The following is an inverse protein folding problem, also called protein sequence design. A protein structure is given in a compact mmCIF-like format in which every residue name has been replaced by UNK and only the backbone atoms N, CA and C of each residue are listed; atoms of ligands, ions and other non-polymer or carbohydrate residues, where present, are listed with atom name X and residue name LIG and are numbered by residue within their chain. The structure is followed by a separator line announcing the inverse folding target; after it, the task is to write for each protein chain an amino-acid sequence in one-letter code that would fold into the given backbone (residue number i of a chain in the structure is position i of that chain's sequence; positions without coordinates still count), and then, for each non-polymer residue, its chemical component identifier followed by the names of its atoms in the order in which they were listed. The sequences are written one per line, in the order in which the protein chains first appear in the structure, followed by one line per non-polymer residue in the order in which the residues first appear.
data_IF_472154820848
#
_entry.id   IF_472154820848
#
_cell.length_a   1.000
_cell.length_b   1.000
_cell.length_c   1.000
_cell.angle_alpha   90.00
_cell.angle_beta   90.00
_cell.angle_gamma   90.00
#
_symmetry.space_group_name_H-M   'P 1'
#
loop_
_entity.id
_entity.type
_entity.pdbx_description
1 polymer ?
#
# COMPACT_ATOMS: atom_id res chain seq x y z
N UNK A 1 6.15 -4.54 28.01
CA UNK A 1 6.16 -6.33 27.66
C UNK A 1 4.82 -7.11 26.78
N UNK A 2 4.94 -7.49 25.75
CA UNK A 2 3.80 -7.92 25.39
C UNK A 2 3.74 -9.53 26.06
N UNK A 3 2.90 -9.76 26.91
CA UNK A 3 2.95 -10.90 26.98
C UNK A 3 2.88 -11.94 26.28
N UNK A 4 3.37 -13.33 26.19
CA UNK A 4 3.38 -14.37 25.05
C UNK A 4 2.05 -15.27 25.62
N UNK A 5 1.10 -15.11 25.28
CA UNK A 5 -0.54 -15.41 25.93
C UNK A 5 -0.19 -17.10 25.13
N UNK A 6 0.26 -16.99 23.78
CA UNK A 6 0.04 -18.14 23.18
C UNK A 6 1.60 -19.13 23.40
N UNK A 7 2.04 -18.69 24.11
CA UNK A 7 4.19 -19.28 23.81
C UNK A 7 4.67 -19.45 22.48
N UNK A 8 4.23 -18.43 21.53
CA UNK A 8 4.22 -18.29 20.30
C UNK A 8 5.99 -17.57 19.65
N UNK A 9 6.45 -17.15 20.71
CA UNK A 9 7.82 -16.59 20.33
C UNK A 9 8.74 -17.91 20.60
N UNK A 10 9.93 -17.52 19.60
CA UNK A 10 10.92 -18.03 19.19
C UNK A 10 11.80 -17.43 18.68
N UNK A 11 13.16 -18.28 18.28
CA UNK A 11 14.32 -17.84 17.96
C UNK A 11 14.25 -18.07 16.37
N UNK A 12 14.35 -16.65 15.55
CA UNK A 12 15.06 -16.70 13.49
C UNK A 12 16.52 -16.83 13.66
N UNK A 13 17.07 -17.89 13.30
CA UNK A 13 18.66 -17.49 13.05
C UNK A 13 18.73 -17.56 11.71
N UNK A 14 19.32 -16.23 11.29
CA UNK A 14 20.07 -16.14 9.93
C UNK A 14 21.20 -15.68 9.62
N UNK A 15 22.25 -15.56 8.85
CA UNK A 15 23.76 -15.43 8.37
C UNK A 15 23.73 -14.30 9.35
N UNK A 16 23.15 -13.35 9.57
CA UNK A 16 23.39 -12.08 10.37
C UNK A 16 23.18 -12.37 11.57
N UNK A 17 22.10 -12.47 12.13
CA UNK A 17 22.52 -12.47 13.85
C UNK A 17 21.23 -13.53 14.22
N UNK A 18 20.56 -13.41 15.23
CA UNK A 18 19.45 -13.96 15.62
C UNK A 18 18.06 -12.97 16.04
N UNK A 19 17.13 -13.34 15.80
CA UNK A 19 15.31 -12.59 15.86
C UNK A 19 14.65 -13.33 16.56
N UNK A 20 13.98 -13.04 17.46
CA UNK A 20 13.02 -13.49 18.10
C UNK A 20 11.80 -12.69 17.00
N UNK A 21 10.81 -13.90 16.90
CA UNK A 21 9.69 -13.68 16.27
C UNK A 21 8.13 -14.55 16.81
N UNK A 22 6.74 -14.52 16.55
CA UNK A 22 6.13 -15.08 17.04
C UNK A 22 5.53 -16.06 16.15
N UNK A 23 5.93 -16.99 16.38
CA UNK A 23 5.66 -18.22 15.10
C UNK A 23 4.11 -18.32 15.24
N UNK A 24 3.00 -18.19 13.85
CA UNK A 24 1.94 -18.82 13.72
C UNK A 24 2.05 -20.05 13.99
N UNK A 25 2.60 -21.04 13.30
CA UNK A 25 2.56 -22.68 13.55
C UNK A 25 2.20 -23.03 15.06
N UNK A 26 2.48 -22.15 15.78
CA UNK A 26 2.21 -21.92 18.08
C UNK A 26 0.00 -22.14 17.49
N UNK A 27 -0.32 -20.95 16.84
CA UNK A 27 -2.02 -21.10 16.95
C UNK A 27 -2.04 -22.39 15.98
N UNK A 28 -1.67 -23.11 15.15
CA UNK A 28 -1.86 -24.39 14.78
C UNK A 28 -1.67 -26.16 15.22
N UNK A 29 -0.78 -25.75 16.22
CA UNK A 29 -0.49 -26.58 17.13
C UNK A 29 -1.27 -26.64 18.73
N UNK A 30 -1.59 -25.34 18.58
CA UNK A 30 -3.24 -25.76 19.56
C UNK A 30 -4.38 -25.46 18.96
N UNK A 31 -4.44 -26.22 17.87
CA UNK A 31 -5.51 -26.06 17.32
C UNK A 31 -6.51 -24.99 17.03
N UNK A 32 -6.35 -24.09 16.70
CA UNK A 32 -6.96 -22.64 16.80
C UNK A 32 -6.97 -22.25 15.36
N UNK A 33 -5.74 -22.33 14.36
CA UNK A 33 -5.52 -22.26 12.84
C UNK A 33 -5.60 -23.38 12.11
N UNK A 34 -5.65 -23.13 10.49
CA UNK A 34 -5.22 -23.85 9.85
C UNK A 34 -4.76 -23.26 8.84
N UNK A 35 -3.16 -23.00 9.03
CA UNK A 35 -2.58 -21.58 8.42
C UNK A 35 -2.50 -22.17 6.82
N UNK A 36 -2.49 -23.55 6.44
CA UNK A 36 -2.06 -23.86 4.79
C UNK A 36 -3.24 -23.60 3.94
N UNK A 37 -4.50 -22.99 4.74
CA UNK A 37 -5.72 -22.30 4.24
C UNK A 37 -6.35 -21.49 4.59
N UNK A 38 -5.42 -20.48 5.24
CA UNK A 38 -6.20 -18.68 5.36
C UNK A 38 -4.96 -18.27 4.32
N UNK A 39 -5.81 -17.36 3.34
CA UNK A 39 -4.95 -16.06 2.98
C UNK A 39 -3.61 -15.81 3.57
N UNK A 40 -2.49 -15.51 2.79
CA UNK A 40 -1.48 -14.86 2.96
C UNK A 40 -1.72 -13.16 4.22
N UNK A 41 -2.33 -12.78 3.18
CA UNK A 41 -2.96 -11.31 3.85
C UNK A 41 -3.42 -11.48 5.15
N UNK A 42 -4.56 -12.70 5.24
CA UNK A 42 -4.75 -13.62 7.03
C UNK A 42 -3.93 -13.70 7.68
N UNK A 43 -2.94 -13.95 7.27
CA UNK A 43 -2.01 -14.93 8.09
C UNK A 43 -0.46 -13.60 8.70
N UNK A 44 -0.70 -12.46 7.68
CA UNK A 44 0.53 -11.09 8.08
C UNK A 44 -0.79 -10.71 9.16
N UNK A 45 -1.82 -10.39 9.02
CA UNK A 45 -2.93 -9.56 10.03
C UNK A 45 -3.25 -10.62 11.56
N UNK A 46 -2.63 -11.73 11.29
CA UNK A 46 -2.76 -12.48 12.18
C UNK A 46 -1.49 -12.49 13.37
N UNK A 47 -0.54 -12.56 12.95
CA UNK A 47 1.26 -12.31 13.06
C UNK A 47 0.65 -11.21 14.09
N UNK A 48 0.09 -9.87 13.42
CA UNK A 48 0.03 -8.50 14.39
C UNK A 48 -0.36 -8.71 15.26
N UNK A 49 -1.43 -9.46 15.66
CA UNK A 49 -2.84 -9.73 16.77
C UNK A 49 -1.51 -10.15 17.30
N UNK A 50 -1.01 -11.43 17.00
CA UNK A 50 -0.74 -12.36 17.89
C UNK A 50 0.69 -11.51 18.91
N UNK A 51 1.09 -10.96 17.98
CA UNK A 51 2.52 -10.65 18.80
C UNK A 51 2.09 -9.12 19.40
N UNK A 52 1.19 -8.18 19.55
CA UNK A 52 0.76 -7.45 20.05
C UNK A 52 -0.40 -7.28 21.27
N UNK A 53 -0.95 -8.64 21.20
CA UNK A 53 -1.85 -9.51 22.00
C UNK A 53 -1.44 -8.92 23.69
N UNK A 54 -2.48 -7.96 24.12
CA UNK A 54 -1.99 -7.40 25.38
C UNK A 54 -2.84 -7.26 26.63
N UNK A 55 -4.37 -7.93 26.13
CA UNK A 55 -5.65 -8.00 27.09
C UNK A 55 -6.61 -6.65 27.14
N UNK A 56 -6.00 -5.38 26.04
CA UNK A 56 -6.41 -3.82 26.93
C UNK A 56 -6.96 -3.82 25.19
N UNK A 57 -6.52 -3.55 24.21
CA UNK A 57 -6.51 -2.74 22.65
C UNK A 57 -6.60 -4.16 22.22
N UNK A 58 -6.28 -5.44 22.33
CA UNK A 58 -5.94 -6.70 21.33
C UNK A 58 -6.10 -7.64 22.18
N UNK A 59 -7.00 -8.74 22.29
CA UNK A 59 -7.71 -9.37 23.04
C UNK A 59 -6.93 -10.89 22.76
N UNK A 60 -7.35 -11.88 23.61
CA UNK A 60 -6.69 -13.30 22.55
C UNK A 60 -7.78 -13.86 21.88
N UNK A 61 -8.69 -13.62 22.39
CA UNK A 61 -10.46 -13.74 21.81
C UNK A 61 -10.42 -13.04 20.32
N UNK A 62 -9.35 -11.82 20.36
CA UNK A 62 -9.17 -11.14 18.56
C UNK A 62 -8.47 -12.02 17.57
N UNK A 63 -7.26 -12.78 18.39
CA UNK A 63 -6.23 -13.91 17.78
C UNK A 63 -7.25 -14.95 17.66
N UNK A 64 -7.93 -15.61 18.40
CA UNK A 64 -8.95 -17.21 18.02
C UNK A 64 -9.90 -16.58 16.31
N UNK A 65 -10.82 -15.82 17.44
CA UNK A 65 -11.52 -15.57 15.85
C UNK A 65 -10.61 -15.16 14.61
N UNK A 66 -9.87 -14.12 14.34
CA UNK A 66 -9.10 -14.52 12.83
C UNK A 66 -8.08 -15.54 12.91
N UNK A 67 -7.67 -16.24 13.72
CA UNK A 67 -7.02 -17.63 13.55
C UNK A 67 -8.05 -18.95 12.89
N UNK A 68 -9.74 -18.41 13.20
CA UNK A 68 -10.70 -19.38 12.49
C UNK A 68 -10.99 -19.11 11.58
N UNK A 69 -10.71 -17.77 10.95
CA UNK A 69 -11.34 -17.32 9.45
C UNK A 69 -11.64 -18.43 8.40
N UNK A 70 -12.85 -18.01 8.15
CA UNK A 70 -13.11 -19.04 6.66
C UNK A 70 -13.99 -18.00 5.91
N UNK A 71 -13.89 -18.55 4.77
CA UNK A 71 -14.62 -18.10 3.71
C UNK A 71 -16.37 -17.76 3.42
N UNK A 72 -16.86 -16.89 3.72
CA UNK A 72 -18.27 -16.87 3.85
C UNK A 72 -18.76 -16.92 5.65
N UNK A 73 -18.35 -16.33 6.45
CA UNK A 73 -19.19 -16.51 7.70
C UNK A 73 -20.51 -15.97 7.91
N UNK A 74 -20.93 -16.67 9.00
CA UNK A 74 -22.24 -16.43 9.22
C UNK A 74 -21.92 -14.55 9.72
N UNK A 75 -21.32 -14.14 10.97
CA UNK A 75 -20.80 -12.53 10.97
C UNK A 75 -19.25 -12.63 10.74
N UNK A 76 -19.05 -11.18 10.82
CA UNK A 76 -17.49 -10.61 10.88
C UNK A 76 -17.33 -9.70 12.15
N UNK A 77 -16.42 -10.59 12.66
CA UNK A 77 -16.10 -9.88 13.97
C UNK A 77 -15.44 -8.49 13.62
N UNK A 78 -15.24 -7.47 13.92
CA UNK A 78 -14.37 -6.39 14.41
C UNK A 78 -12.88 -6.96 14.73
N UNK A 79 -11.72 -6.12 13.93
CA UNK A 79 -10.63 -7.16 14.19
C UNK A 79 -9.62 -5.19 14.31
N UNK A 80 -9.23 -5.74 15.29
CA UNK A 80 -8.03 -4.18 15.95
C UNK A 80 -7.13 -4.33 15.26
N UNK A 81 -6.28 -3.56 14.09
CA UNK A 81 -5.22 -3.92 13.61
C UNK A 81 -4.50 -2.69 13.61
N UNK A 82 -3.28 -2.67 13.79
CA UNK A 82 -1.78 -1.64 14.34
C UNK A 82 -0.80 -1.85 13.10
N UNK A 83 -0.77 -0.87 12.20
CA UNK A 83 -0.18 -0.98 11.26
C UNK A 83 1.93 -1.07 12.00
N UNK A 84 2.94 -1.50 11.53
CA UNK A 84 4.03 -1.40 11.34
C UNK A 84 4.79 0.21 11.49
N UNK A 85 4.12 0.59 10.76
CA UNK A 85 4.62 2.18 10.04
C UNK A 85 3.37 2.75 9.19
N UNK A 86 3.48 4.05 9.19
CA UNK A 86 3.03 4.90 8.91
C UNK A 86 3.39 5.97 7.36
N UNK A 87 2.67 5.93 6.21
CA UNK A 87 3.63 6.75 5.19
C UNK A 87 2.63 8.26 4.70
N UNK A 88 2.80 9.23 4.93
CA UNK A 88 2.14 10.61 4.97
C UNK A 88 2.49 10.90 3.32
N UNK A 89 1.62 11.61 2.33
CA UNK A 89 1.86 12.58 1.19
C UNK A 89 1.38 13.77 1.97
N UNK A 90 2.35 14.83 1.77
CA UNK A 90 2.68 15.83 1.97
C UNK A 90 1.08 17.28 2.01
N UNK A 91 0.23 16.46 0.77
CA UNK A 91 -0.49 17.88 1.10
C UNK A 91 -2.15 17.05 2.12
N UNK A 92 -1.86 15.63 2.40
CA UNK A 92 -2.77 14.81 3.59
C UNK A 92 -2.23 14.98 5.19
N UNK A 93 -0.47 14.79 4.72
CA UNK A 93 -0.28 14.36 5.94
C UNK A 93 0.39 15.77 6.82
N UNK A 94 0.51 16.94 5.90
CA UNK A 94 0.78 18.09 7.20
C UNK A 94 -0.27 18.69 8.30
N UNK A 95 -1.52 18.30 7.71
CA UNK A 95 -2.39 18.22 8.47
C UNK A 95 -2.32 17.98 10.04
N UNK A 96 -1.89 16.04 9.68
CA UNK A 96 -2.03 15.34 10.31
C UNK A 96 -1.00 15.46 11.88
N UNK A 97 0.30 16.10 10.88
CA UNK A 97 1.68 16.75 12.49
C UNK A 97 1.11 18.29 12.65
N UNK A 98 -0.02 18.55 11.99
CA UNK A 98 0.09 20.28 12.71
C UNK A 98 -0.91 19.68 14.18
N UNK A 99 -2.06 18.87 13.68
CA UNK A 99 -2.85 18.10 15.08
C UNK A 99 -1.64 17.56 16.28
N UNK A 100 -0.45 16.81 16.07
CA UNK A 100 0.04 16.36 16.61
C UNK A 100 0.61 17.72 17.43
N UNK A 101 1.08 18.79 16.80
CA UNK A 101 1.89 20.06 17.25
C UNK A 101 0.39 20.66 18.35
N UNK A 102 -0.55 20.37 17.90
CA UNK A 102 -1.59 21.27 18.38
C UNK A 102 -1.88 20.53 19.81
N UNK A 103 -1.98 19.03 19.67
CA UNK A 103 -2.04 18.28 20.78
C UNK A 103 -0.86 18.67 21.48
N UNK A 104 0.14 18.62 21.65
CA UNK A 104 1.20 18.88 22.46
C UNK A 104 1.06 20.31 23.23
N UNK A 105 0.58 21.60 22.26
CA UNK A 105 0.17 22.41 22.49
C UNK A 105 -0.88 22.52 23.53
N UNK A 106 -1.91 21.81 23.55
CA UNK A 106 -2.59 21.47 24.40
C UNK A 106 -2.68 20.89 25.70
N UNK A 107 -1.43 19.54 25.71
CA UNK A 107 -1.22 18.95 26.63
C UNK A 107 -0.35 19.80 27.37
N UNK A 108 0.36 20.95 27.28
CA UNK A 108 1.34 22.24 27.50
C UNK A 108 0.45 22.88 28.38
N UNK A 109 -0.84 23.55 28.04
CA UNK A 109 -1.85 24.34 28.92
C UNK A 109 -2.61 23.34 29.94
N UNK A 110 -2.64 22.01 29.81
CA UNK A 110 -3.34 21.51 30.47
C UNK A 110 -2.17 20.91 32.12
N UNK A 111 -1.08 21.46 31.69
CA UNK A 111 0.18 21.35 32.99
C UNK A 111 0.42 19.77 32.92
N UNK A 112 0.33 19.36 31.90
CA UNK A 112 1.53 17.91 31.46
C UNK A 112 2.67 17.96 30.51
N UNK A 113 3.02 17.08 30.39
CA UNK A 113 4.43 16.88 29.55
C UNK A 113 3.59 16.81 27.62
N UNK A 114 4.29 17.73 27.27
CA UNK A 114 4.26 17.54 25.63
C UNK A 114 4.90 16.79 25.03
N UNK A 115 5.88 16.05 25.69
CA UNK A 115 6.96 14.92 25.11
C UNK A 115 5.83 13.64 25.38
N UNK A 116 4.96 13.44 25.82
CA UNK A 116 3.89 12.15 25.90
C UNK A 116 3.20 12.45 24.41
N UNK A 117 2.60 13.62 23.47
CA UNK A 117 2.53 13.35 22.31
C UNK A 117 3.42 13.01 20.81
N UNK A 118 4.02 11.77 20.87
CA UNK A 118 4.73 11.72 20.00
C UNK A 118 4.51 9.94 19.28
N UNK A 119 4.45 9.91 17.76
CA UNK A 119 4.73 8.85 17.71
C UNK A 119 4.86 7.55 18.00
N UNK A 120 4.35 6.63 18.12
CA UNK A 120 4.65 4.84 18.90
C UNK A 120 4.94 4.31 17.98
N UNK A 121 4.74 4.85 16.32
CA UNK A 121 5.53 3.80 15.12
C UNK A 121 6.10 4.66 14.16
N UNK A 122 7.17 3.96 13.38
CA UNK A 122 7.90 4.82 12.62
C UNK A 122 6.70 5.81 11.46
N UNK A 123 7.07 6.81 10.99
CA UNK A 123 6.19 7.68 10.38
C UNK A 123 7.36 8.24 9.02
N UNK A 124 7.27 8.47 8.39
CA UNK A 124 7.64 8.90 6.95
C UNK A 124 6.63 9.65 5.96
N UNK A 125 6.86 11.21 5.96
CA UNK A 125 6.28 12.06 5.01
C UNK A 125 7.04 12.46 3.74
N UNK A 126 6.31 11.70 2.98
CA UNK A 126 7.56 12.48 1.65
C UNK A 126 6.49 13.36 0.55
N UNK A 127 7.56 14.55 0.45
CA UNK A 127 7.14 15.74 -0.25
C UNK A 127 6.97 15.48 -1.59
N UNK A 128 5.84 15.44 -2.77
CA UNK A 128 5.70 15.11 -3.93
C UNK A 128 5.05 15.67 -4.30
N UNK A 129 3.50 15.59 -3.75
CA UNK A 129 2.44 16.16 -4.80
C UNK A 129 1.85 17.73 -4.37
N UNK A 130 3.37 18.02 -3.84
CA UNK A 130 3.05 19.94 -3.72
C UNK A 130 3.84 20.11 -4.81
N UNK A 131 4.97 19.66 -5.20
CA UNK A 131 5.89 19.93 -6.39
C UNK A 131 5.31 20.11 -7.64
N UNK A 132 5.84 21.41 -8.10
CA UNK A 132 5.32 22.01 -9.53
C UNK A 132 6.15 22.06 -10.61
N UNK A 133 6.10 21.73 -12.07
CA UNK A 133 6.72 22.16 -13.20
C UNK A 133 6.35 23.45 -13.59
N UNK A 134 7.29 24.23 -13.12
CA UNK A 134 6.99 25.98 -13.26
C UNK A 134 8.33 26.35 -14.76
N UNK A 135 9.27 25.46 -14.84
CA UNK A 135 10.38 25.35 -15.37
C UNK A 135 10.76 24.42 -16.53
N UNK A 136 10.54 23.71 -17.82
CA UNK A 136 10.91 22.82 -18.83
C UNK A 136 11.87 23.36 -20.28
N UNK A 137 12.06 22.18 -20.15
CA UNK A 137 12.81 22.07 -21.97
C UNK A 137 14.22 22.96 -21.53
N UNK A 138 14.43 23.43 -20.59
CA UNK A 138 15.92 23.77 -20.30
C UNK A 138 17.51 23.69 -19.30
N UNK A 139 18.24 23.56 -19.38
CA UNK A 139 19.17 22.85 -18.90
C UNK A 139 19.26 23.40 -16.89
N UNK A 140 18.88 24.35 -16.72
CA UNK A 140 18.48 25.04 -15.29
C UNK A 140 16.98 24.66 -15.28
N UNK A 141 16.56 24.14 -15.64
CA UNK A 141 14.88 23.57 -15.72
C UNK A 141 14.42 23.32 -14.37
N UNK A 142 15.51 22.25 -13.68
CA UNK A 142 15.67 21.42 -12.73
C UNK A 142 15.86 22.23 -11.28
N UNK A 143 16.87 23.39 -11.53
CA UNK A 143 17.43 24.05 -10.31
C UNK A 143 16.48 25.37 -10.16
N UNK A 144 15.99 26.30 -10.95
CA UNK A 144 14.70 27.07 -10.98
C UNK A 144 13.21 26.64 -10.09
N UNK A 145 13.22 25.05 -10.87
CA UNK A 145 11.56 24.46 -10.06
C UNK A 145 12.04 24.43 -8.62
N UNK A 146 13.01 24.15 -8.39
CA UNK A 146 13.96 23.79 -6.80
C UNK A 146 13.57 25.05 -5.92
N UNK A 147 14.18 26.18 -6.33
CA UNK A 147 13.81 27.60 -5.62
C UNK A 147 12.59 27.53 -5.82
N UNK A 148 11.72 28.02 -6.66
CA UNK A 148 10.32 28.25 -6.92
C UNK A 148 9.73 27.32 -5.64
N UNK A 149 9.75 26.24 -5.77
CA UNK A 149 9.73 25.32 -4.56
C UNK A 149 9.84 25.56 -3.42
N UNK A 150 10.98 25.66 -3.28
CA UNK A 150 11.17 26.11 -1.50
C UNK A 150 11.05 27.51 -1.09
N UNK A 151 10.76 28.70 -2.04
CA UNK A 151 10.05 29.65 -1.79
C UNK A 151 9.02 29.67 -1.60
N UNK A 152 7.90 29.06 -2.70
CA UNK A 152 6.55 28.88 -2.34
C UNK A 152 5.77 27.98 -1.06
N UNK A 153 6.67 27.07 -0.71
CA UNK A 153 6.27 26.19 0.62
C UNK A 153 7.37 26.30 1.91
N UNK A 154 7.84 27.62 2.14
CA UNK A 154 8.94 27.71 2.82
C UNK A 154 8.55 27.71 4.08
N UNK A 155 6.96 27.93 4.69
CA UNK A 155 6.67 27.65 5.98
C UNK A 155 6.12 26.17 5.99
N UNK A 156 5.95 25.92 5.28
CA UNK A 156 5.60 24.01 5.33
C UNK A 156 6.74 23.84 5.29
N UNK A 157 7.60 23.87 4.46
CA UNK A 157 9.16 22.54 5.28
C UNK A 157 9.95 23.74 6.44
N UNK A 158 9.80 24.76 7.13
CA UNK A 158 10.26 25.01 8.50
C UNK A 158 9.58 24.69 9.38
N UNK A 159 7.94 24.15 9.26
CA UNK A 159 7.11 23.64 10.22
C UNK A 159 7.69 22.08 10.09
N UNK A 160 8.01 21.43 9.00
CA UNK A 160 8.22 20.07 8.88
C UNK A 160 9.77 19.77 9.94
N UNK A 161 10.73 20.80 8.89
CA UNK A 161 11.93 20.60 9.49
C UNK A 161 12.19 20.67 11.56
N UNK A 162 11.16 21.54 11.20
CA UNK A 162 10.54 21.49 13.15
C UNK A 162 9.99 20.32 13.49
N UNK A 163 8.97 19.62 13.00
CA UNK A 163 8.71 18.52 13.27
C UNK A 163 9.73 17.07 13.56
N UNK A 164 10.21 17.12 12.65
CA UNK A 164 11.56 15.83 12.52
C UNK A 164 12.31 16.40 13.88
N UNK A 165 12.48 17.48 14.16
CA UNK A 165 13.25 17.25 15.34
C UNK A 165 12.16 17.39 16.94
N UNK A 166 11.25 17.78 16.67
CA UNK A 166 10.21 17.71 18.01
C UNK A 166 9.86 15.95 17.92
N UNK A 167 9.56 15.07 17.04
CA UNK A 167 8.52 14.28 17.16
C UNK A 167 10.27 12.67 17.10
N UNK A 168 9.88 11.88 17.91
CA UNK A 168 10.74 10.98 17.50
C UNK A 168 9.85 10.22 16.85
N UNK A 169 11.12 9.27 15.44
CA UNK A 169 9.81 8.19 14.63
C UNK A 169 9.35 8.99 14.01
N UNK A 170 9.55 10.24 13.50
CA UNK A 170 8.83 11.03 12.48
C UNK A 170 10.59 11.36 11.27
N UNK A 171 10.10 10.70 10.01
CA UNK A 171 10.94 11.71 9.22
C UNK A 171 10.32 12.30 8.05
N UNK A 172 11.08 12.77 7.50
CA UNK A 172 10.69 13.66 6.10
C UNK A 172 11.13 13.69 5.00
N UNK A 173 10.52 12.80 3.87
CA UNK A 173 11.53 12.65 3.05
C UNK A 173 11.50 13.88 1.97
N UNK A 174 12.33 14.80 1.61
CA UNK A 174 12.30 16.10 0.78
C UNK A 174 11.92 16.17 -0.55
N UNK A 175 11.39 17.12 -1.39
CA UNK A 175 10.82 16.99 -2.46
C UNK A 175 12.24 16.70 -3.81
N UNK A 176 11.81 16.50 -4.65
CA UNK A 176 12.65 16.05 -5.65
C UNK A 176 13.14 14.51 -5.86
N UNK A 177 12.67 13.97 -4.44
CA UNK A 177 13.34 12.48 -4.48
C UNK A 177 12.85 11.78 -4.91
N UNK A 178 11.29 11.42 -5.62
CA UNK A 178 10.69 10.71 -5.99
C UNK A 178 8.89 11.01 -5.81
N UNK A 179 8.11 10.41 -6.12
CA UNK A 179 6.71 9.98 -6.05
C UNK A 179 6.09 9.12 -4.50
N UNK A 180 5.79 9.49 -3.67
CA UNK A 180 5.36 8.83 -2.20
C UNK A 180 5.61 7.14 -2.35
N UNK A 181 4.71 6.21 -3.35
CA UNK A 181 4.22 5.04 -3.48
C UNK A 181 5.99 4.39 -4.04
N UNK A 182 6.54 5.33 -5.02
CA UNK A 182 7.72 5.00 -5.67
C UNK A 182 8.61 4.84 -4.59
N UNK A 183 9.01 5.79 -3.82
CA UNK A 183 9.82 6.27 -2.61
C UNK A 183 9.64 4.76 -1.43
N UNK A 184 8.58 4.78 -1.20
CA UNK A 184 7.85 3.56 -0.44
C UNK A 184 8.58 2.25 -1.08
N UNK A 185 7.92 2.06 -2.02
CA UNK A 185 8.19 0.42 -2.57
C UNK A 185 9.70 0.25 -2.73
N UNK A 186 10.80 1.49 -3.05
CA UNK A 186 12.13 1.01 -3.64
C UNK A 186 13.26 1.27 -2.33
N UNK A 187 12.42 1.95 -1.34
CA UNK A 187 13.43 2.49 -0.12
C UNK A 187 13.18 2.69 1.42
N UNK A 188 11.85 2.66 1.49
CA UNK A 188 10.74 2.96 2.99
C UNK A 188 10.81 1.39 3.73
N UNK A 189 9.98 0.53 2.42
CA UNK A 189 9.63 -0.26 3.05
C UNK A 189 10.97 -2.29 3.27
N UNK A 190 10.84 -2.39 4.14
CA UNK A 190 11.63 -3.75 4.20
C UNK A 190 11.04 -4.94 4.34
N UNK A 191 9.72 -5.01 3.81
CA UNK A 191 9.35 -6.38 3.88
C UNK A 191 9.13 -6.94 5.00
N UNK A 192 10.15 -7.50 6.31
CA UNK A 192 10.12 -7.43 7.09
C UNK A 192 11.16 -6.66 7.96
N UNK A 193 10.16 -6.04 9.23
CA UNK A 193 10.78 -5.17 10.07
C UNK A 193 11.38 -6.11 11.03
N UNK A 194 12.73 -5.39 11.53
CA UNK A 194 13.59 -5.20 13.13
C UNK A 194 13.34 -4.35 14.34
N UNK A 195 12.91 -4.52 14.99
CA UNK A 195 13.04 -3.71 16.21
C UNK A 195 13.83 -3.68 17.64
N UNK A 196 14.52 -3.49 18.19
CA UNK A 196 14.94 -3.98 19.33
C UNK A 196 14.32 -3.36 20.35
N UNK A 197 13.68 -4.35 21.00
CA UNK A 197 13.11 -4.36 22.22
C UNK A 197 13.67 -5.01 23.73
N UNK A 198 13.94 -4.37 24.77
CA UNK A 198 13.90 -5.02 25.78
C UNK A 198 15.46 -6.09 25.56
N UNK A 199 16.56 -5.37 24.81
CA UNK A 199 17.34 -6.33 24.55
C UNK A 199 17.58 -7.57 23.66
N UNK A 200 16.43 -7.85 22.84
CA UNK A 200 16.23 -8.35 22.24
C UNK A 200 15.51 -7.98 20.72
N UNK A 201 16.31 -8.49 19.48
CA UNK A 201 15.74 -8.02 18.33
C UNK A 201 14.44 -8.88 17.70
N UNK A 202 13.29 -8.24 17.39
CA UNK A 202 12.06 -8.64 17.12
C UNK A 202 11.77 -8.80 16.07
N UNK A 203 11.55 -9.97 14.68
CA UNK A 203 11.23 -9.52 13.88
C UNK A 203 9.68 -9.56 13.49
N UNK A 204 9.17 -9.23 12.63
CA UNK A 204 7.79 -9.17 12.41
C UNK A 204 7.60 -8.64 10.81
N UNK A 205 6.05 -8.60 10.17
CA UNK A 205 5.80 -8.38 8.67
C UNK A 205 5.86 -6.92 8.98
N UNK A 206 6.40 -6.20 7.71
CA UNK A 206 6.08 -4.72 7.67
C UNK A 206 4.80 -4.83 7.10
N UNK A 207 3.93 -3.69 7.32
CA UNK A 207 2.57 -3.40 7.10
C UNK A 207 2.57 -1.90 7.23
N UNK A 208 1.78 -1.17 6.46
CA UNK A 208 1.46 0.06 6.43
C UNK A 208 0.52 0.91 5.93
N UNK A 209 -0.42 1.76 6.90
CA UNK A 209 -1.00 2.46 6.50
C UNK A 209 -1.01 4.08 6.07
N UNK A 210 -1.22 4.55 4.88
CA UNK A 210 -1.11 5.67 4.16
C UNK A 210 -2.20 6.67 4.30
N UNK A 211 -2.11 8.21 4.03
CA UNK A 211 -3.38 9.58 3.90
C UNK A 211 -2.86 9.21 2.41
N UNK A 212 -2.77 8.41 1.40
CA UNK A 212 -2.85 8.23 -0.02
C UNK A 212 -4.03 7.12 0.16
N UNK A 213 -4.72 6.86 -1.46
CA UNK A 213 -5.20 5.76 -1.66
C UNK A 213 -4.68 4.71 -2.43
N UNK A 214 -3.15 5.20 -2.88
CA UNK A 214 -2.15 4.11 -3.71
C UNK A 214 -1.25 3.48 -2.80
N UNK A 215 -1.54 3.92 -1.58
CA UNK A 215 -0.68 3.68 -0.92
C UNK A 215 -0.74 1.26 -0.76
N UNK A 216 -1.86 1.25 -1.58
CA UNK A 216 -1.90 0.27 -1.57
C UNK A 216 -0.87 -0.43 -3.16
N UNK A 217 0.08 0.19 -3.57
CA UNK A 217 0.79 -0.27 -4.52
C UNK A 217 1.95 -1.02 -3.51
N UNK A 218 2.03 -0.59 -2.52
CA UNK A 218 3.24 -1.62 -1.32
C UNK A 218 2.60 -3.41 -1.55
N UNK A 219 1.44 -3.48 -1.80
CA UNK A 219 1.72 -5.00 -2.03
C UNK A 219 2.13 -6.19 -3.03
N UNK A 220 2.35 -5.09 -4.21
CA UNK A 220 3.43 -5.55 -4.86
C UNK A 220 4.60 -6.31 -4.26
N UNK A 221 4.88 -5.88 -3.44
CA UNK A 221 6.23 -6.18 -2.50
C UNK A 221 5.81 -7.40 -1.44
N UNK A 222 4.79 -7.47 -1.24
CA UNK A 222 4.41 -8.54 -0.07
C UNK A 222 3.98 -8.18 1.19
N UNK A 223 3.98 -6.48 0.93
CA UNK A 223 3.36 -5.91 2.65
C UNK A 223 2.02 -5.81 2.41
N UNK A 224 1.12 -5.84 3.41
CA UNK A 224 -0.01 -5.65 3.29
C UNK A 224 -0.22 -3.87 3.88
N UNK A 225 -1.21 -3.08 3.16
CA UNK A 225 -0.87 -1.70 3.25
C UNK A 225 -2.30 -1.16 2.61
N UNK A 226 -2.78 -0.13 2.68
CA UNK A 226 -3.84 0.60 2.02
C UNK A 226 -4.20 1.98 2.99
N UNK A 227 -4.59 2.91 2.20
CA UNK A 227 -5.10 3.87 2.07
C UNK A 227 -5.81 4.42 3.29
N UNK A 228 -5.70 5.33 3.95
CA UNK A 228 -6.88 5.58 5.12
C UNK A 228 -6.88 7.14 5.56
N UNK A 229 -8.05 7.23 5.86
CA UNK A 229 -7.89 9.18 6.36
C UNK A 229 -6.96 9.88 7.25
N UNK A 230 -6.86 10.87 7.62
CA UNK A 230 -5.56 11.48 8.55
C UNK A 230 -6.11 11.48 9.83
N UNK A 231 -7.32 11.48 10.26
CA UNK A 231 -7.68 11.25 11.74
C UNK A 231 -7.39 9.66 11.96
N UNK A 232 -7.37 8.60 11.39
CA UNK A 232 -7.31 7.53 11.33
C UNK A 232 -5.87 7.29 11.54
N UNK A 233 -5.29 7.50 10.13
CA UNK A 233 -3.82 7.73 10.61
C UNK A 233 -3.02 8.20 11.49
N UNK A 234 -3.71 9.20 12.42
CA UNK A 234 -3.36 10.29 13.79
C UNK A 234 -3.57 9.35 14.69
N UNK A 235 -4.89 8.78 15.07
CA UNK A 235 -4.96 7.73 15.71
C UNK A 235 -4.22 6.57 15.74
N UNK A 236 -3.90 6.11 14.43
CA UNK A 236 -2.78 4.80 14.53
C UNK A 236 -1.02 5.31 14.97
N UNK A 237 -0.69 6.23 14.71
CA UNK A 237 0.38 7.25 15.52
C UNK A 237 0.70 7.22 16.88
N UNK A 238 -0.52 7.21 17.59
CA UNK A 238 -0.65 7.39 19.23
C UNK A 238 -1.30 5.94 19.08
N UNK A 239 -0.57 4.68 18.71
CA UNK A 239 -1.08 3.58 19.00
C UNK A 239 -2.16 3.04 19.32
N UNK A 240 -3.35 3.38 18.72
CA UNK A 240 -4.62 3.29 18.63
C UNK A 240 -4.43 2.52 17.28
N UNK A 241 -5.43 1.01 18.08
CA UNK A 241 -5.67 0.07 16.61
C UNK A 241 -6.64 0.78 15.52
N UNK A 242 -6.77 0.48 14.39
CA UNK A 242 -7.32 0.96 13.39
C UNK A 242 -8.65 -0.33 13.02
N UNK A 243 -9.92 -0.09 13.51
CA UNK A 243 -11.19 -0.82 13.85
C UNK A 243 -11.93 -1.10 12.50
N UNK A 244 -11.74 -2.50 12.01
CA UNK A 244 -11.99 -2.83 10.87
C UNK A 244 -13.10 -4.17 10.90
N UNK A 245 -13.52 -4.73 9.94
CA UNK A 245 -14.72 -5.89 9.81
C UNK A 245 -13.13 -6.82 9.23
N UNK A 246 -13.63 -8.00 10.20
CA UNK A 246 -12.73 -8.91 9.47
C UNK A 246 -12.73 -8.96 7.97
N UNK A 247 -11.94 -8.98 6.89
CA UNK A 247 -12.17 -9.05 5.45
C UNK A 247 -12.32 -10.16 4.70
N UNK A 248 -13.28 -9.66 3.43
CA UNK A 248 -13.18 -11.07 2.58
C UNK A 248 -12.10 -11.21 1.95
N UNK A 249 -11.87 -12.12 1.21
CA UNK A 249 -10.63 -11.71 0.72
C UNK A 249 -11.18 -12.65 -0.93
N UNK A 250 -10.94 -12.49 -1.99
CA UNK A 250 -11.02 -12.85 -3.13
C UNK A 250 -9.73 -13.21 -3.82
N UNK A 251 -9.82 -14.27 -4.12
CA UNK A 251 -8.54 -14.91 -4.49
C UNK A 251 -8.80 -14.93 -6.27
N UNK A 252 -7.43 -14.02 -6.95
CA UNK A 252 -7.81 -13.88 -8.14
C UNK A 252 -6.26 -14.77 -8.92
N UNK A 253 -6.72 -15.99 -9.39
CA UNK A 253 -5.83 -17.07 -10.03
C UNK A 253 -4.92 -16.35 -11.32
N UNK A 254 -3.76 -16.34 -11.58
CA UNK A 254 -3.18 -15.83 -12.71
C UNK A 254 -2.45 -17.43 -13.11
N UNK A 255 -2.87 -17.61 -14.41
CA UNK A 255 -2.27 -18.65 -15.00
C UNK A 255 -1.50 -18.38 -15.98
N UNK A 256 -0.42 -19.46 -16.71
CA UNK A 256 0.14 -18.72 -17.93
C UNK A 256 1.44 -17.67 -17.89
N UNK A 257 1.72 -16.84 -18.97
CA UNK A 257 2.67 -16.10 -19.33
C UNK A 257 2.30 -15.00 -20.17
N UNK A 258 2.26 -13.81 -19.87
CA UNK A 258 2.18 -12.45 -21.17
C UNK A 258 2.94 -12.89 -22.36
N UNK A 259 2.10 -12.58 -23.42
CA UNK A 259 2.16 -12.61 -24.87
C UNK A 259 3.19 -11.89 -25.23
N UNK A 260 4.18 -12.12 -26.24
CA UNK A 260 5.21 -10.84 -26.72
C UNK A 260 4.10 -9.85 -27.38
N UNK A 261 4.92 -8.69 -26.89
CA UNK A 261 3.60 -7.19 -27.16
C UNK A 261 3.09 -6.98 -26.64
N UNK A 262 2.26 -7.59 -25.38
CA UNK A 262 1.12 -7.53 -24.38
C UNK A 262 1.99 -6.35 -23.15
N UNK A 263 1.60 -5.43 -23.07
CA UNK A 263 2.12 -4.44 -21.87
C UNK A 263 1.23 -4.97 -20.57
N UNK A 264 1.91 -4.47 -19.36
CA UNK A 264 1.57 -4.37 -17.67
C UNK A 264 0.63 -3.21 -18.46
N UNK A 265 0.19 -2.26 -19.00
CA UNK A 265 -0.72 -2.03 -18.84
C UNK A 265 -2.14 -2.19 -19.70
N UNK A 266 -1.93 -2.97 -20.60
CA UNK A 266 -3.00 -4.10 -20.51
C UNK A 266 -3.47 -5.09 -19.68
N UNK A 267 -2.46 -5.73 -19.30
CA UNK A 267 -2.83 -6.85 -17.77
C UNK A 267 -4.04 -5.75 -17.36
N UNK A 268 -3.24 -4.72 -16.34
CA UNK A 268 -3.38 -3.78 -15.12
C UNK A 268 -5.14 -3.58 -15.08
N UNK A 269 -5.37 -3.09 -16.83
CA UNK A 269 -6.83 -2.69 -17.46
C UNK A 269 -7.77 -4.00 -16.92
N UNK A 270 -6.98 -5.16 -17.55
CA UNK A 270 -8.13 -6.05 -18.04
C UNK A 270 -8.45 -6.76 -16.41
N UNK A 271 -7.62 -6.37 -15.45
CA UNK A 271 -7.72 -7.52 -14.04
C UNK A 271 -8.63 -6.10 -13.06
N UNK A 272 -8.31 -4.78 -12.97
CA UNK A 272 -9.23 -4.12 -12.80
C UNK A 272 -10.98 -3.91 -13.42
N UNK A 273 -10.87 -4.24 -15.14
CA UNK A 273 -12.42 -4.82 -15.30
C UNK A 273 -12.84 -5.66 -14.94
N UNK A 274 -12.25 -6.80 -14.64
CA UNK A 274 -12.83 -8.20 -14.05
C UNK A 274 -12.74 -8.01 -12.36
N UNK A 275 -12.09 -7.30 -11.66
CA UNK A 275 -12.19 -7.12 -10.33
C UNK A 275 -13.87 -6.31 -9.83
N UNK A 276 -13.73 -5.09 -10.91
CA UNK A 276 -15.04 -4.69 -11.14
C UNK A 276 -16.47 -4.76 -11.43
N UNK A 277 -16.32 -5.84 -12.18
CA UNK A 277 -17.59 -6.90 -12.56
C UNK A 277 -17.61 -8.04 -11.17
N UNK A 278 -16.97 -8.23 -10.73
CA UNK A 278 -16.86 -9.15 -9.76
C UNK A 278 -17.26 -8.56 -8.49
N UNK A 279 -17.48 -7.17 -8.32
CA UNK A 279 -17.69 -6.63 -7.17
C UNK A 279 -16.90 -6.80 -5.59
N UNK A 280 -15.72 -6.01 -6.20
CA UNK A 280 -14.91 -6.33 -4.43
C UNK A 280 -14.51 -5.03 -3.89
N UNK A 281 -15.42 -4.32 -3.64
CA UNK A 281 -15.78 -3.14 -2.90
C UNK A 281 -15.74 -3.63 -1.18
N UNK A 282 -14.38 -2.88 -0.34
CA UNK A 282 -14.01 -3.50 0.79
C UNK A 282 -13.53 -4.68 1.21
N UNK A 283 -13.35 -5.31 0.31
CA UNK A 283 -12.68 -6.66 0.32
C UNK A 283 -11.57 -6.64 -0.21
N UNK A 284 -10.71 -7.67 0.42
CA UNK A 284 -9.05 -8.17 -0.18
C UNK A 284 -9.33 -9.05 -1.07
N UNK A 285 -8.37 -8.06 -2.13
CA UNK A 285 -7.72 -9.14 -3.46
C UNK A 285 -6.33 -10.13 -3.36
N UNK A 286 -6.20 -11.16 -3.73
CA UNK A 286 -4.83 -11.53 -3.26
C UNK A 286 -4.42 -12.33 -4.50
N UNK A 287 -3.68 -12.18 -5.16
CA UNK A 287 -3.20 -12.73 -6.38
C UNK A 287 -2.75 -13.75 -5.94
N UNK A 288 -2.52 -14.71 -7.15
CA UNK A 288 -2.20 -16.48 -6.61
C UNK A 288 -2.07 -17.34 -7.55
N UNK A 289 -1.68 -18.41 -8.13
CA UNK A 289 -1.20 -19.51 -9.21
C UNK A 289 -0.36 -19.02 -9.70
N UNK A 290 0.58 -20.18 -10.93
CA UNK A 290 1.90 -19.91 -11.74
C UNK A 290 2.03 -19.07 -11.99
N UNK A 291 0.78 -18.58 -12.37
CA UNK A 291 0.91 -17.37 -13.40
C UNK A 291 2.10 -16.19 -12.93
N UNK A 292 2.21 -15.88 -11.45
CA UNK A 292 2.79 -15.17 -10.79
C UNK A 292 4.28 -14.99 -11.19
N UNK A 293 4.78 -16.44 -11.68
CA UNK A 293 6.23 -16.57 -11.75
C UNK A 293 6.87 -15.57 -12.88
N UNK A 294 5.84 -15.58 -13.94
CA UNK A 294 6.14 -14.79 -15.03
C UNK A 294 6.31 -12.96 -14.81
N UNK A 295 5.78 -12.87 -13.57
CA UNK A 295 5.60 -11.34 -13.66
C UNK A 295 6.88 -10.53 -12.64
N UNK A 296 7.04 -9.31 -13.06
CA UNK A 296 7.74 -8.87 -12.23
C UNK A 296 7.53 -8.48 -11.48
N UNK A 297 8.07 -7.79 -10.40
CA UNK A 297 7.57 -6.62 -9.18
C UNK A 297 7.02 -5.36 -9.24
N UNK A 298 7.41 -4.80 -10.50
CA UNK A 298 6.81 -3.51 -10.94
C UNK A 298 5.47 -3.90 -11.15
N UNK A 299 5.24 -4.86 -12.51
CA UNK A 299 3.94 -5.42 -12.57
C UNK A 299 2.95 -5.42 -12.08
N UNK A 300 3.25 -6.22 -10.74
CA UNK A 300 2.63 -6.95 -9.42
C UNK A 300 2.01 -5.45 -8.54
N UNK A 301 3.17 -4.41 -8.61
CA UNK A 301 3.08 -3.01 -8.48
C UNK A 301 2.00 -2.36 -8.81
N UNK A 302 2.13 -2.88 -9.80
CA UNK A 302 0.90 -1.86 -11.00
C UNK A 302 -0.40 -2.27 -10.91
N UNK A 303 -0.65 -3.42 -10.79
CA UNK A 303 -1.92 -4.00 -10.45
C UNK A 303 -2.24 -3.31 -9.06
N UNK A 304 -1.48 -3.94 -8.12
CA UNK A 304 -1.71 -3.19 -6.70
C UNK A 304 -2.24 -1.86 -6.10
N UNK A 305 -1.29 -1.13 -6.82
CA UNK A 305 -1.58 0.59 -6.86
C UNK A 305 -3.11 0.52 -7.29
N UNK A 306 -3.28 0.09 -8.08
CA UNK A 306 -5.02 0.30 -8.88
C UNK A 306 -6.18 -0.32 -8.02
N UNK A 307 -6.18 -1.02 -6.87
CA UNK A 307 -7.00 -1.32 -5.76
C UNK A 307 -7.81 -0.52 -5.94
N UNK A 308 -7.67 0.80 -5.60
CA UNK A 308 -8.59 2.05 -5.52
C UNK A 308 -9.51 1.64 -6.54
N UNK A 309 -8.71 1.26 -7.70
CA UNK A 309 -9.50 1.95 -8.85
C UNK A 309 -10.51 1.01 -9.47
N UNK A 310 -10.39 -0.44 -8.76
CA UNK A 310 -11.46 -1.61 -8.84
C UNK A 310 -11.95 -1.75 -7.96
N UNK A 311 -11.55 -0.94 -6.51
CA UNK A 311 -12.64 -1.07 -5.46
C UNK A 311 -12.70 -1.57 -4.14
N UNK A 312 -11.76 -2.09 -4.21
CA UNK A 312 -10.83 -3.34 -3.42
C UNK A 312 -10.13 -2.33 -2.38
N UNK A 313 -9.83 -2.80 -1.08
CA UNK A 313 -9.14 -2.14 0.19
C UNK A 313 -7.67 -2.38 -0.33
N UNK A 314 -7.05 -3.55 -0.79
CA UNK A 314 -5.77 -3.83 -1.65
C UNK A 314 -6.35 -4.77 -2.26
N UNK A 315 -4.72 -5.05 -2.93
CA UNK A 315 -4.88 -6.32 -3.62
C UNK A 315 -2.85 -6.69 -3.92
N UNK A 316 -2.86 -7.81 -3.10
CA UNK A 316 -1.80 -8.65 -2.31
C UNK A 316 -1.55 -9.10 -3.26
N UNK A 317 -0.25 -9.49 -2.89
CA UNK A 317 0.86 -10.48 -3.94
C UNK A 317 1.76 -11.15 -2.71
N UNK A 318 1.89 -12.15 -2.66
CA UNK A 318 2.53 -12.57 -1.90
C UNK A 318 3.94 -13.07 -1.97
N UNK A 319 5.03 -12.92 -0.92
CA UNK A 319 6.46 -13.02 -0.59
C UNK A 319 7.26 -14.15 -1.85
N UNK A 320 8.05 -13.88 -2.66
CA UNK A 320 8.44 -14.96 -3.31
C UNK A 320 9.91 -14.42 -4.16
N UNK A 321 10.28 -15.44 -4.61
CA UNK A 321 12.01 -15.03 -5.58
C UNK A 321 12.06 -13.76 -5.81
N UNK A 322 11.13 -13.19 -6.44
CA UNK A 322 10.70 -12.22 -7.25
C UNK A 322 10.81 -10.83 -6.09
N UNK A 323 10.13 -11.14 -5.53
CA UNK A 323 10.74 -10.21 -4.09
C UNK A 323 11.77 -9.86 -3.58
N UNK A 324 12.78 -10.85 -3.59
CA UNK A 324 14.16 -11.18 -2.89
C UNK A 324 15.10 -9.99 -4.01
N UNK A 325 15.06 -10.37 -5.13
CA UNK A 325 15.63 -9.83 -6.57
C UNK A 325 15.32 -8.27 -6.47
N UNK A 326 13.98 -7.76 -6.03
CA UNK A 326 13.93 -6.56 -5.99
C UNK A 326 14.35 -6.03 -4.67
N UNK A 327 14.17 -6.24 -3.96
CA UNK A 327 15.37 -6.10 -2.80
C UNK A 327 16.67 -5.69 -3.37
N UNK A 328 17.52 -6.71 -3.59
CA UNK A 328 18.44 -6.51 -4.07
C UNK A 328 18.31 -5.68 -5.18
N UNK A 329 18.05 -5.38 -6.12
CA UNK A 329 18.38 -4.52 -7.35
C UNK A 329 18.02 -3.33 -6.95
N UNK A 330 17.12 -2.99 -5.73
CA UNK A 330 17.10 -1.64 -4.80
C UNK A 330 17.82 -1.34 -3.79
N UNK A 331 19.13 -1.87 -4.01
CA UNK A 331 20.29 -1.53 -2.93
C UNK A 331 20.08 -2.34 -1.58
N UNK A 332 18.74 -2.62 -1.00
CA UNK A 332 18.38 -3.40 -0.09
C UNK A 332 18.52 -4.95 0.11
N UNK A 333 20.26 -5.14 -0.19
CA UNK A 333 20.30 -6.86 0.00
C UNK A 333 20.49 -7.38 0.76
N UNK A 334 21.04 -6.35 2.21
CA UNK A 334 21.32 -6.32 3.42
C UNK A 334 20.07 -7.28 4.14
N UNK A 335 18.75 -6.96 3.68
CA UNK A 335 17.47 -7.40 4.33
C UNK A 335 17.11 -8.38 3.53
N UNK A 336 17.33 -9.18 2.48
CA UNK A 336 16.86 -10.29 2.00
C UNK A 336 17.08 -11.60 2.91
N UNK A 337 17.75 -11.80 3.53
CA UNK A 337 18.44 -12.93 4.24
C UNK A 337 17.30 -13.19 4.97
N UNK A 338 17.02 -11.87 5.94
CA UNK A 338 15.81 -11.82 6.88
C UNK A 338 14.54 -12.14 6.52
N UNK A 339 14.23 -11.21 5.60
CA UNK A 339 12.67 -11.39 4.58
C UNK A 339 12.77 -13.20 4.23
N UNK A 340 13.58 -13.57 3.45
CA UNK A 340 13.65 -14.87 2.89
C UNK A 340 12.93 -15.89 3.94
N UNK A 341 13.99 -15.93 5.04
CA UNK A 341 13.90 -16.58 6.37
C UNK A 341 12.92 -16.90 7.04
N UNK A 342 12.57 -15.32 7.57
CA UNK A 342 11.33 -14.89 8.08
C UNK A 342 9.89 -15.71 7.45
N UNK A 343 9.66 -14.83 6.17
CA UNK A 343 8.68 -15.48 5.29
C UNK A 343 8.47 -17.15 5.04
N UNK A 344 9.79 -17.77 5.15
CA UNK A 344 9.35 -19.34 5.06
C UNK A 344 9.14 -19.89 6.31
N UNK A 345 9.89 -19.55 7.73
CA UNK A 345 9.45 -19.96 9.03
C UNK A 345 7.94 -19.50 9.28
N UNK A 346 7.45 -18.26 8.65
CA UNK A 346 5.81 -17.92 9.12
C UNK A 346 4.85 -18.53 8.11
N UNK A 347 5.80 -19.29 7.15
CA UNK A 347 4.74 -20.02 5.64
C UNK A 347 3.79 -18.56 5.42
N UNK A 348 4.32 -17.52 5.18
CA UNK A 348 4.47 -16.37 4.28
C UNK A 348 4.84 -16.35 2.88
N UNK A 349 6.20 -17.39 2.36
CA UNK A 349 6.80 -17.49 1.57
C UNK A 349 5.67 -18.42 0.30
N UNK A 350 5.63 -17.77 -1.08
CA UNK A 350 4.77 -18.49 -1.95
C UNK A 350 6.02 -19.43 -2.58
N UNK A 351 5.36 -20.69 -2.57
CA UNK A 351 6.29 -21.83 -3.27
C UNK A 351 5.05 -22.53 -4.28
N UNK A 352 5.66 -22.77 -5.58
CA UNK A 352 4.49 -23.27 -6.63
C UNK A 352 3.73 -24.85 -5.83
N UNK A 353 4.16 -25.85 -4.88
CA UNK A 353 3.59 -27.01 -4.68
C UNK A 353 2.91 -26.42 -3.41
N UNK A 354 2.29 -25.30 -2.83
CA UNK A 354 2.17 -24.92 -1.52
C UNK A 354 0.37 -25.07 -1.96
N UNK A 355 -0.09 -25.56 -0.72
CA UNK A 355 -1.68 -25.72 -1.29
C UNK A 355 -2.15 -24.31 -1.62
N UNK A 356 -3.11 -24.24 -2.21
CA UNK A 356 -4.01 -23.00 -2.62
C UNK A 356 -4.60 -22.81 -1.40
N UNK A 357 -4.79 -21.27 -1.07
CA UNK A 357 -5.47 -20.76 0.27
C UNK A 357 -7.12 -21.17 -0.35
N UNK A 358 -7.91 -20.59 0.81
CA UNK A 358 -9.18 -20.62 0.68
C UNK A 358 -9.35 -19.32 0.32
N UNK A 359 -10.55 -18.88 -0.44
CA UNK A 359 -10.77 -17.44 -0.66
C UNK A 359 -11.90 -17.38 -0.70
N UNK A 360 -13.11 -16.44 -0.25
CA UNK A 360 -14.53 -16.03 0.01
C UNK A 360 -15.47 -16.31 -1.82
N UNK A 361 -14.62 -15.84 -2.36
CA UNK A 361 -14.62 -15.81 -4.06
C UNK A 361 -13.10 -16.04 -4.55
N UNK A 362 -13.20 -16.46 -6.02
CA UNK A 362 -12.22 -16.78 -6.68
C UNK A 362 -12.87 -15.96 -8.69
N UNK A 363 -11.38 -15.70 -8.86
CA UNK A 363 -11.38 -14.91 -10.76
C UNK A 363 -9.86 -15.82 -10.60
N UNK A 364 -10.39 -16.30 -12.11
CA UNK A 364 -9.12 -16.92 -12.97
C UNK A 364 -8.75 -15.98 -14.36
N UNK A 365 -7.48 -16.11 -14.72
CA UNK A 365 -7.23 -15.24 -16.25
C UNK A 365 -5.56 -16.12 -16.31
N UNK A 366 -6.10 -16.41 -17.58
CA UNK A 366 -4.83 -16.70 -17.86
C UNK A 366 -4.13 -15.39 -19.03
N UNK A 367 -3.11 -15.48 -18.52
CA UNK A 367 -1.77 -14.29 -19.39
C UNK A 367 -1.85 -14.52 -20.26
N UNK A 368 -1.86 -15.51 -21.60
CA UNK A 368 -1.64 -15.87 -22.47
C UNK A 368 -2.89 -15.70 -23.63
N UNK A 369 -4.13 -15.84 -22.80
CA UNK A 369 -5.19 -14.78 -23.70
C UNK A 369 -4.92 -13.00 -23.99
N UNK A 370 -4.47 -12.59 -23.27
CA UNK A 370 -4.13 -11.09 -23.68
C UNK A 370 -3.68 -11.39 -25.23
N UNK A 371 -4.32 -10.37 -25.79
CA UNK A 371 -4.09 -10.25 -27.38
C UNK A 371 -3.94 -8.51 -27.22
N UNK A 372 -2.40 -7.96 -27.38
CA UNK A 372 -2.35 -6.88 -27.57
C UNK A 372 -3.33 -5.88 -28.34
N UNK A 373 -3.58 -4.99 -27.68
CA UNK A 373 -4.28 -3.94 -28.47
C UNK A 373 -4.56 -3.24 -29.02
N UNK A 374 -4.37 -3.86 -30.71
CA UNK A 374 -4.62 -3.78 -31.94
C UNK A 374 -5.76 -2.92 -31.69
N UNK A 375 -5.58 -1.47 -32.74
CA UNK A 375 -6.59 -1.05 -32.71
C UNK A 375 -7.69 -1.96 -33.63
N UNK A 376 -8.96 -1.09 -32.77
CA UNK A 376 -10.37 -2.28 -33.30
C UNK A 376 -10.12 -2.56 -35.38
N UNK A 377 -10.33 -3.29 -35.53
CA UNK A 377 -10.48 -3.40 -37.38
C UNK A 377 -11.83 -1.83 -37.85
N UNK A 378 -11.02 -0.97 -38.02
CA UNK A 378 -12.14 0.10 -38.85
C UNK A 378 -13.59 -0.42 -39.44
N UNK A 379 -14.49 -0.40 -37.49
CA UNK A 379 -15.88 -0.58 -37.86
C UNK A 379 -16.01 -0.09 -38.79
N UNK A 380 -17.16 -1.64 -39.62
CA UNK A 380 -17.59 -1.37 -41.05
C UNK A 380 -18.70 0.02 -40.96
N UNK A 381 -18.11 1.39 -41.67
CA UNK A 381 -19.06 1.99 -41.78
C UNK A 381 -20.46 1.89 -40.48
N UNK A 382 -21.14 2.34 -40.09
CA UNK A 382 -22.26 2.34 -39.21
C UNK A 382 -22.53 3.01 -40.28
N UNK A 383 -23.96 2.53 -40.80
CA UNK A 383 -24.58 3.26 -42.10
C UNK A 383 -25.51 4.11 -41.15
N UNK A 384 -24.86 5.69 -41.50
CA UNK A 384 -25.52 7.24 -40.91
C UNK A 384 -26.59 7.15 -40.07
N UNK A 385 -27.18 6.57 -39.32
CA UNK A 385 -28.43 6.76 -38.56
C UNK A 385 -28.17 8.54 -38.52
N UNK A 386 -29.02 8.87 -39.55
CA UNK A 386 -29.70 10.23 -39.46
C UNK A 386 -28.81 11.42 -38.55
N UNK A 387 -27.89 12.32 -38.42
CA UNK A 387 -28.04 13.86 -38.00
C UNK A 387 -27.44 14.21 -36.73
N UNK A 388 -26.76 13.40 -35.89
CA UNK A 388 -26.06 13.56 -34.91
C UNK A 388 -24.72 14.42 -35.60
N UNK A 389 -24.01 15.24 -35.27
CA UNK A 389 -22.89 16.77 -35.58
C UNK A 389 -22.89 16.98 -34.57
N UNK A 390 -22.10 16.74 -34.13
CA UNK A 390 -21.48 17.53 -32.55
C UNK A 390 -20.91 18.62 -32.94
N UNK A 391 -21.48 19.80 -32.17
CA UNK A 391 -21.34 21.20 -32.25
C UNK A 391 -20.22 22.27 -32.75
N UNK A 392 -19.28 21.32 -32.36
CA UNK A 392 -17.85 21.77 -33.17
C UNK A 392 -17.25 21.49 -33.96
N UNK A 393 -17.72 20.69 -35.11
CA UNK A 393 -17.97 20.67 -36.74
C UNK A 393 -17.69 21.52 -37.75
N UNK A 394 -18.82 22.81 -37.17
CA UNK A 394 -18.93 24.24 -38.03
C UNK A 394 -18.13 25.20 -38.10
N UNK A 395 -17.06 25.41 -37.27
CA UNK A 395 -16.50 26.69 -37.24
C UNK A 395 -14.87 26.37 -37.48
N UNK A 396 -14.37 25.78 -38.70
CA UNK A 396 -12.88 25.50 -39.59
C UNK A 396 -13.49 25.58 -41.11
N UNK A 397 -14.35 26.24 -41.46
CA UNK A 397 -14.28 26.67 -42.97
C UNK A 397 -14.47 28.18 -43.30
N UNK A 398 -13.53 29.32 -42.75
CA UNK A 398 -13.72 30.62 -43.18
C UNK A 398 -12.63 31.23 -43.10
N UNK A 399 -12.10 31.98 -44.34
CA UNK A 399 -11.32 32.53 -45.22
C UNK A 399 -10.20 33.05 -43.94
N UNK A 400 -8.57 32.53 -44.11
CA UNK A 400 -7.78 33.50 -43.27
C UNK A 400 -7.86 35.21 -42.78
N UNK A 401 -8.36 35.64 -41.75
CA UNK A 401 -8.13 37.13 -41.48
C UNK A 401 -7.09 37.22 -40.56
N UNK A 402 -5.88 37.52 -39.97
CA UNK A 402 -4.81 37.30 -39.10
C UNK A 402 -5.55 38.69 -38.48
N UNK A 403 -5.21 38.73 -37.11
CA UNK A 403 -5.96 39.52 -35.77
C UNK A 403 -5.35 38.96 -34.59
N UNK A 404 -4.54 39.45 -33.73
CA UNK A 404 -3.96 39.35 -32.84
C UNK A 404 -4.94 38.26 -31.64
N UNK A 405 -4.16 37.73 -30.67
CA UNK A 405 -4.13 36.77 -29.57
C UNK A 405 -5.24 37.09 -28.25
N UNK A 406 -6.43 36.90 -28.15
CA UNK A 406 -7.15 37.38 -26.91
C UNK A 406 -7.73 35.87 -26.38
N UNK A 407 -7.36 35.96 -25.06
CA UNK A 407 -7.50 35.34 -23.95
C UNK A 407 -8.66 34.18 -23.60
N UNK A 408 -8.48 33.42 -22.39
CA UNK A 408 -8.76 32.80 -21.84
C UNK A 408 -10.82 31.78 -21.93
N UNK A 409 -10.26 30.78 -22.00
CA UNK A 409 -11.27 29.23 -21.68
C UNK A 409 -10.64 29.30 -20.38
N UNK A 410 -11.78 29.73 -19.35
CA UNK A 410 -12.21 29.09 -18.03
C UNK A 410 -13.14 28.31 -18.14
N UNK A 411 -13.23 26.76 -17.37
CA UNK A 411 -13.75 25.92 -16.96
C UNK A 411 -13.97 26.60 -15.96
N UNK A 412 -15.53 26.43 -15.78
CA UNK A 412 -16.26 26.28 -14.36
C UNK A 412 -16.44 24.96 -13.94
N UNK A 413 -16.32 24.94 -12.89
CA UNK A 413 -16.93 23.75 -11.91
C UNK A 413 -18.13 23.91 -11.69
N UNK A 414 -19.00 23.37 -12.07
CA UNK A 414 -20.48 23.50 -11.26
C UNK A 414 -20.60 21.89 -9.92
N UNK A 415 -21.05 22.94 -9.21
CA UNK A 415 -22.06 22.01 -8.42
C UNK A 415 -22.52 20.27 -8.34
N UNK A 416 -22.27 19.76 -7.84
CA UNK A 416 -22.78 18.40 -6.96
C UNK A 416 -22.24 18.18 -5.66
#
# INVERSE_FOLDING_TARGET
MSLDYFKAKAALVTSQKTYTYYRLEQLELAGLARLDRLPFSIRIMLESLLRLCNEKEITQQDVVNLAGWTPNPASRPSLPFRPARIVLQDFTGVPVVVDLAAMRAAMARLGGDPKKINPLVPVDLVIDHSVMVDFFATADALNRNAEVEFQRNRERYEFLRWGQKAFDRFRVVPPATGIVHQVNLEYLADGVMAEEADGEWIAYPDTVVGTDSHTTMINGLGVVGWGVGGIEAEAAMLGKPIDMLTPDVIGFKLVGGLAEGVTATDMTLTVTQMLRKKGVVDKFVEFYGPGLASMSLPDRATIANMAPEYGATMGFFPVDGETIKYLEFTGRKALAPLVEAYCRAQGLWRSEDAPEPRFSGTLELDLGDFRPWTRPPPTRRCPDPGGWRPPCARRCRGPARRGPPRDHCFFRAGKI
#
